data_IF_307990338120
#
_entry.id   IF_307990338120
#
_cell.length_a   1.000
_cell.length_b   1.000
_cell.length_c   1.000
_cell.angle_alpha   90.00
_cell.angle_beta   90.00
_cell.angle_gamma   90.00
#
_symmetry.space_group_name_H-M   'P 1'
#
loop_
_entity.id
_entity.type
_entity.pdbx_description
1 polymer ?
#
# COMPACT_ATOMS: atom_id res chain seq x y z
N UNK A 1 -30.81 -25.50 -74.57
CA UNK A 1 -30.08 -25.53 -74.37
C UNK A 1 -29.21 -25.29 -73.05
N UNK A 2 -29.27 -25.98 -72.18
CA UNK A 2 -27.75 -25.65 -70.87
C UNK A 2 -27.53 -24.72 -70.64
N UNK A 3 -27.89 -24.98 -69.13
CA UNK A 3 -26.95 -24.12 -67.96
C UNK A 3 -27.55 -23.91 -66.85
N UNK A 4 -27.09 -25.40 -66.25
CA UNK A 4 -27.47 -26.04 -64.76
C UNK A 4 -26.08 -24.71 -63.81
N UNK A 5 -26.49 -24.35 -62.83
CA UNK A 5 -25.96 -23.87 -61.94
C UNK A 5 -26.22 -24.03 -60.51
N UNK A 6 -25.78 -25.46 -59.71
CA UNK A 6 -25.78 -25.83 -58.31
C UNK A 6 -25.24 -25.19 -57.47
N UNK A 7 -26.76 -24.39 -56.47
CA UNK A 7 -25.77 -23.96 -55.56
C UNK A 7 -26.62 -24.71 -54.11
N UNK A 8 -25.68 -25.10 -53.36
CA UNK A 8 -25.91 -25.87 -52.32
C UNK A 8 -25.85 -24.90 -51.19
N UNK A 9 -27.26 -24.96 -50.65
CA UNK A 9 -27.31 -24.56 -48.95
C UNK A 9 -26.99 -25.31 -48.11
N UNK A 10 -25.67 -25.04 -47.91
CA UNK A 10 -25.92 -25.10 -46.27
C UNK A 10 -26.87 -24.55 -44.91
N UNK A 11 -27.28 -25.09 -44.00
CA UNK A 11 -28.36 -24.90 -42.83
C UNK A 11 -27.21 -24.78 -41.88
N UNK A 12 -27.28 -23.63 -41.67
CA UNK A 12 -26.66 -23.73 -39.95
C UNK A 12 -27.36 -23.68 -38.61
N UNK A 13 -27.76 -24.38 -38.30
CA UNK A 13 -28.17 -24.62 -36.92
C UNK A 13 -27.24 -23.71 -35.97
N UNK A 14 -28.67 -22.65 -35.20
CA UNK A 14 -28.84 -22.18 -34.25
C UNK A 14 -28.38 -22.64 -32.73
N UNK A 15 -27.06 -22.29 -32.57
CA UNK A 15 -26.95 -23.25 -30.85
C UNK A 15 -27.46 -21.46 -30.17
N UNK A 16 -28.20 -22.29 -28.80
CA UNK A 16 -28.30 -21.34 -28.12
C UNK A 16 -27.43 -19.81 -27.17
N UNK A 17 -27.87 -18.96 -27.56
CA UNK A 17 -26.88 -18.03 -26.34
C UNK A 17 -26.89 -18.57 -25.30
N UNK A 18 -25.20 -18.64 -24.27
CA UNK A 18 -25.51 -18.96 -22.99
C UNK A 18 -25.17 -17.05 -22.57
N UNK A 19 -26.02 -16.86 -21.85
CA UNK A 19 -26.35 -16.11 -20.78
C UNK A 19 -25.20 -15.90 -19.80
N UNK A 20 -24.09 -14.90 -20.25
CA UNK A 20 -22.99 -14.30 -19.41
C UNK A 20 -23.80 -14.25 -18.18
N UNK A 21 -23.50 -14.48 -16.33
CA UNK A 21 -24.27 -13.98 -15.28
C UNK A 21 -23.29 -12.53 -15.52
N UNK A 22 -24.15 -11.63 -15.32
CA UNK A 22 -23.25 -10.09 -14.78
C UNK A 22 -22.91 -10.32 -13.46
N UNK A 23 -21.66 -9.61 -13.41
CA UNK A 23 -21.13 -9.16 -12.24
C UNK A 23 -21.81 -8.81 -11.18
N UNK A 24 -22.09 -9.44 -9.92
CA UNK A 24 -22.77 -8.64 -9.13
C UNK A 24 -22.32 -7.34 -8.38
N UNK A 25 -23.28 -6.33 -8.53
CA UNK A 25 -22.86 -5.17 -7.99
C UNK A 25 -21.77 -4.76 -6.83
N UNK A 26 -20.55 -4.32 -6.80
CA UNK A 26 -20.40 -3.90 -5.64
C UNK A 26 -21.15 -3.18 -4.66
N UNK A 27 -20.68 -3.52 -3.05
CA UNK A 27 -21.50 -2.39 -2.82
C UNK A 27 -20.79 -1.51 -1.84
N UNK A 28 -21.28 -0.07 -2.45
CA UNK A 28 -21.11 1.27 -1.96
C UNK A 28 -21.18 1.20 -0.37
N UNK A 29 -20.07 1.29 0.11
CA UNK A 29 -20.50 0.90 1.61
C UNK A 29 -20.05 2.86 1.81
N UNK A 30 -21.89 3.62 2.50
CA UNK A 30 -21.31 4.23 2.42
C UNK A 30 -20.83 5.00 3.82
N UNK A 31 -20.30 4.30 4.56
CA UNK A 31 -20.11 4.56 6.19
C UNK A 31 -18.14 4.61 5.27
N UNK A 32 -17.38 5.70 6.04
CA UNK A 32 -16.15 5.79 5.42
C UNK A 32 -15.17 4.56 6.05
N UNK A 33 -14.04 4.25 5.74
CA UNK A 33 -13.16 2.84 6.07
C UNK A 33 -12.32 3.08 7.51
N UNK A 34 -12.28 2.45 8.24
CA UNK A 34 -11.62 2.62 9.68
C UNK A 34 -10.26 2.34 8.99
N UNK A 35 -9.32 2.98 9.47
CA UNK A 35 -7.66 2.75 9.16
C UNK A 35 -6.76 2.74 10.61
N UNK A 36 -6.01 1.92 10.95
CA UNK A 36 -4.78 2.14 11.67
C UNK A 36 -3.31 1.39 10.74
N UNK A 37 -2.75 2.38 10.38
CA UNK A 37 -1.77 2.74 9.78
C UNK A 37 -0.45 2.22 10.42
N UNK A 38 0.38 1.53 9.67
CA UNK A 38 1.75 1.10 10.05
C UNK A 38 2.80 1.24 9.19
N UNK A 39 3.73 2.69 9.20
CA UNK A 39 4.54 3.43 7.52
C UNK A 39 5.81 3.32 8.76
N UNK A 40 7.13 3.32 7.88
CA UNK A 40 8.13 3.25 8.00
C UNK A 40 9.25 4.49 7.38
N UNK A 41 8.34 5.41 7.24
CA UNK A 41 8.09 6.58 6.46
C UNK A 41 9.38 7.27 7.15
N UNK A 42 10.37 7.71 6.09
CA UNK A 42 11.85 8.21 6.33
C UNK A 42 13.18 7.74 5.66
N UNK A 43 12.93 6.27 5.16
CA UNK A 43 13.83 5.71 4.55
C UNK A 43 13.93 6.22 3.00
N UNK A 44 12.91 5.68 2.60
CA UNK A 44 12.14 6.01 0.86
C UNK A 44 10.97 6.91 1.40
N UNK A 45 10.94 7.67 -0.19
CA UNK A 45 9.61 9.09 -0.07
C UNK A 45 8.44 8.30 -0.06
N UNK A 46 8.51 7.53 -0.67
CA UNK A 46 7.16 7.18 -1.18
C UNK A 46 6.17 6.62 0.22
N UNK A 47 6.41 6.84 1.31
CA UNK A 47 4.80 6.60 2.39
C UNK A 47 4.88 7.96 2.52
N UNK A 48 5.65 9.26 2.03
CA UNK A 48 5.43 10.67 2.72
C UNK A 48 4.13 10.40 1.51
N UNK A 49 4.37 10.22 0.04
CA UNK A 49 3.61 10.81 -1.11
C UNK A 49 2.35 9.78 -0.69
N UNK A 50 2.35 8.58 -0.18
CA UNK A 50 1.43 7.46 0.63
C UNK A 50 0.02 8.40 1.67
N UNK A 51 1.29 9.03 2.42
CA UNK A 51 0.38 9.64 3.71
C UNK A 51 -0.32 10.55 3.15
N UNK A 52 0.36 11.35 1.96
CA UNK A 52 0.06 12.44 1.87
C UNK A 52 -1.95 12.49 0.72
N UNK A 53 -1.73 11.15 -0.03
CA UNK A 53 -3.03 10.75 -0.26
C UNK A 53 -3.93 10.45 0.49
N UNK A 54 -3.29 9.93 1.43
CA UNK A 54 -4.40 9.27 2.92
C UNK A 54 -4.91 10.49 3.25
N UNK A 55 -4.33 11.57 3.99
CA UNK A 55 -4.33 12.63 4.77
C UNK A 55 -5.67 13.36 3.80
N UNK A 56 -5.13 13.48 2.69
CA UNK A 56 -6.16 14.06 1.63
C UNK A 56 -7.65 13.47 1.52
N UNK A 57 -7.74 12.10 1.64
CA UNK A 57 -9.32 11.33 1.27
C UNK A 57 -9.86 11.09 2.62
N UNK A 58 -11.34 11.90 3.07
CA UNK A 58 -11.82 12.10 3.43
C UNK A 58 -12.85 10.76 3.66
N UNK A 59 -13.08 9.74 2.90
CA UNK A 59 -13.74 8.25 3.04
C UNK A 59 -12.40 7.38 3.67
N UNK A 60 -10.98 7.59 4.18
CA UNK A 60 -10.41 6.92 4.56
C UNK A 60 -10.33 7.76 6.21
N UNK A 61 -11.20 6.88 7.25
CA UNK A 61 -10.88 7.52 8.30
C UNK A 61 -9.97 7.14 9.50
N UNK A 62 -8.64 7.82 9.48
CA UNK A 62 -7.55 7.32 10.32
C UNK A 62 -7.49 6.92 11.92
N UNK A 63 -7.75 6.36 12.83
CA UNK A 63 -7.70 6.06 14.03
C UNK A 63 -6.59 5.84 14.21
N UNK A 64 -4.88 5.78 13.73
CA UNK A 64 -4.12 6.26 14.24
C UNK A 64 -2.86 5.66 13.04
N UNK A 65 -1.86 6.32 13.30
CA UNK A 65 -0.47 5.75 12.73
C UNK A 65 0.37 5.48 13.55
N UNK A 66 1.28 4.40 13.49
CA UNK A 66 2.61 3.61 14.12
C UNK A 66 3.32 4.00 13.11
N UNK A 67 4.85 4.38 13.58
CA UNK A 67 5.78 4.07 13.18
C UNK A 67 6.53 2.72 13.58
N UNK A 68 6.84 2.39 12.42
CA UNK A 68 7.14 1.02 12.36
C UNK A 68 8.82 0.98 11.64
N UNK A 69 9.65 0.02 12.23
CA UNK A 69 11.13 0.04 11.62
C UNK A 69 12.03 0.80 11.60
N UNK A 70 13.36 0.32 12.41
CA UNK A 70 14.55 1.24 12.44
C UNK A 70 14.25 2.44 13.42
N UNK A 71 14.45 3.56 13.33
CA UNK A 71 14.43 4.98 14.33
C UNK A 71 13.01 5.03 14.45
N UNK A 72 12.47 3.91 14.73
CA UNK A 72 10.94 4.28 14.70
C UNK A 72 10.76 5.57 16.20
N UNK A 73 11.43 6.34 17.21
CA UNK A 73 10.89 7.58 17.54
C UNK A 73 11.55 8.99 16.67
N UNK A 74 12.34 8.55 15.76
CA UNK A 74 12.90 9.66 14.89
C UNK A 74 11.67 9.57 14.30
N UNK A 75 11.16 8.75 13.09
CA UNK A 75 9.70 8.72 12.76
C UNK A 75 8.80 9.04 12.91
N UNK A 76 8.25 8.90 14.44
CA UNK A 76 7.15 9.77 14.80
C UNK A 76 7.13 11.17 14.36
N UNK A 77 8.50 11.36 15.42
CA UNK A 77 8.41 13.52 14.90
C UNK A 77 8.19 13.72 13.19
N UNK A 78 8.68 12.66 12.47
CA UNK A 78 8.72 13.07 11.24
C UNK A 78 7.02 13.17 11.35
N UNK A 79 6.00 11.99 11.42
CA UNK A 79 4.85 12.02 11.45
C UNK A 79 4.12 12.85 12.32
N UNK A 80 4.24 13.66 13.72
CA UNK A 80 4.08 14.31 13.79
C UNK A 80 4.05 15.73 12.87
N UNK A 81 5.28 15.46 12.55
CA UNK A 81 5.44 17.36 11.96
C UNK A 81 4.50 16.97 11.10
N UNK A 82 4.66 16.19 9.85
CA UNK A 82 3.53 15.84 8.95
C UNK A 82 2.55 16.01 9.04
N UNK A 83 1.72 15.39 9.66
CA UNK A 83 0.44 15.34 10.39
C UNK A 83 0.35 17.18 10.89
N UNK A 84 0.95 17.67 11.36
CA UNK A 84 1.12 19.35 11.78
C UNK A 84 0.41 19.88 10.52
N UNK A 85 1.83 19.77 9.36
CA UNK A 85 1.74 20.67 8.21
C UNK A 85 0.51 20.36 6.84
N UNK A 86 -0.20 18.91 7.39
CA UNK A 86 -1.10 18.70 6.62
C UNK A 86 -2.85 19.43 7.45
N UNK A 87 -2.55 19.91 8.59
CA UNK A 87 -3.20 19.95 9.47
C UNK A 87 -4.37 19.19 10.24
N UNK A 88 -3.66 17.41 10.11
CA UNK A 88 -4.05 16.48 11.16
C UNK A 88 -3.84 16.09 12.25
N UNK A 89 -3.33 17.15 13.01
CA UNK A 89 -2.49 17.09 14.28
C UNK A 89 -3.02 15.72 15.24
N UNK A 90 -4.77 15.76 15.29
CA UNK A 90 -5.64 15.32 15.65
C UNK A 90 -5.77 13.56 15.70
N UNK A 91 -4.84 13.02 14.37
CA UNK A 91 -4.59 11.71 14.08
C UNK A 91 -4.02 11.11 15.56
N UNK A 92 -3.73 10.52 16.29
CA UNK A 92 -3.24 9.30 17.12
C UNK A 92 -1.98 8.91 16.91
N UNK A 93 -0.94 9.20 17.27
CA UNK A 93 0.12 8.66 16.76
C UNK A 93 0.90 7.10 17.71
N UNK A 94 1.67 5.89 17.27
CA UNK A 94 2.08 5.28 18.26
C UNK A 94 3.44 4.63 17.83
N UNK A 95 4.25 4.76 18.58
CA UNK A 95 5.64 4.01 18.66
C UNK A 95 5.83 2.37 18.00
N UNK A 96 6.33 1.73 16.94
CA UNK A 96 6.24 0.56 17.23
C UNK A 96 7.48 0.35 17.64
N UNK A 97 7.74 -1.63 17.22
CA UNK A 97 9.05 -2.35 18.13
C UNK A 97 10.41 -1.74 17.55
N UNK A 98 11.08 -1.92 18.75
CA UNK A 98 12.70 -1.51 18.68
C UNK A 98 12.89 -2.41 17.59
N UNK A 99 13.70 -1.92 16.96
CA UNK A 99 14.16 -2.42 15.56
C UNK A 99 15.47 -1.77 15.14
N UNK A 100 16.11 -2.43 14.33
CA UNK A 100 17.21 -1.68 13.38
C UNK A 100 16.98 -1.60 11.60
N UNK A 101 17.36 -0.56 11.07
CA UNK A 101 17.54 -0.27 10.00
C UNK A 101 19.06 -0.49 9.37
N UNK A 102 19.17 -1.07 8.70
CA UNK A 102 20.84 -0.94 7.87
C UNK A 102 20.62 0.45 6.68
N UNK A 103 19.40 1.09 6.76
CA UNK A 103 19.08 2.00 5.55
C UNK A 103 18.89 2.90 6.27
N UNK A 104 19.95 4.20 5.40
CA UNK A 104 19.69 5.16 6.10
C UNK A 104 18.33 6.18 6.22
N UNK A 105 18.02 6.99 7.33
CA UNK A 105 16.82 7.68 7.06
C UNK A 105 17.59 8.62 6.52
N UNK A 106 16.83 8.91 5.58
CA UNK A 106 17.00 9.99 4.08
C UNK A 106 16.90 11.79 4.69
N UNK A 107 15.58 11.20 5.29
CA UNK A 107 14.36 12.64 5.90
C UNK A 107 14.93 12.83 6.53
N UNK A 108 16.09 12.46 7.60
CA UNK A 108 16.71 12.85 9.02
C UNK A 108 16.18 14.41 9.91
N UNK A 109 17.02 15.13 8.91
CA UNK A 109 16.93 16.65 8.95
C UNK A 109 15.72 17.20 8.98
N UNK A 110 15.00 16.85 8.26
CA UNK A 110 13.03 17.11 8.63
C UNK A 110 12.51 16.57 9.74
N UNK A 111 12.82 15.47 10.03
CA UNK A 111 12.11 14.70 10.89
C UNK A 111 12.78 14.83 12.72
N UNK A 112 13.97 15.68 12.47
CA UNK A 112 14.52 15.85 13.69
C UNK A 112 13.94 17.56 14.17
N UNK A 113 13.31 18.10 13.29
CA UNK A 113 12.44 19.06 13.58
C UNK A 113 10.38 19.15 14.11
N UNK A 114 10.53 17.91 14.09
CA UNK A 114 8.68 17.55 14.72
C UNK A 114 8.81 17.44 16.45
N UNK A 115 8.39 17.78 16.91
CA UNK A 115 7.85 17.64 18.31
C UNK A 115 6.94 16.59 18.98
N UNK A 116 7.23 15.69 19.47
CA UNK A 116 6.10 14.72 19.93
C UNK A 116 5.58 15.69 21.23
N UNK A 117 4.07 15.34 21.05
CA UNK A 117 3.54 15.70 22.13
C UNK A 117 3.56 15.09 23.92
N UNK A 118 4.09 14.12 23.88
CA UNK A 118 4.20 13.17 24.84
C UNK A 118 5.17 11.46 24.52
N UNK A 119 5.00 11.05 25.73
CA UNK A 119 5.17 9.60 25.36
C UNK A 119 3.82 8.77 24.84
N UNK A 120 4.12 8.39 23.73
CA UNK A 120 3.42 7.70 22.54
C UNK A 120 3.00 6.37 22.77
N UNK A 121 1.70 5.48 23.00
CA UNK A 121 1.52 4.30 22.87
C UNK A 121 2.69 3.34 22.25
N UNK A 122 2.50 2.00 22.16
CA UNK A 122 3.14 1.26 21.58
C UNK A 122 2.34 0.94 20.65
N UNK A 123 2.70 0.69 19.42
CA UNK A 123 1.69 0.19 18.15
C UNK A 123 0.86 -1.06 18.48
N UNK A 124 1.75 -1.86 18.85
CA UNK A 124 0.67 -3.38 18.76
C UNK A 124 -0.41 -2.97 19.58
N UNK A 125 -0.35 -2.03 20.71
CA UNK A 125 -1.55 -2.26 21.48
C UNK A 125 -2.50 -1.39 20.99
N UNK A 126 -1.83 -0.16 20.10
CA UNK A 126 -3.09 0.84 19.23
C UNK A 126 -3.81 0.02 18.51
N UNK A 127 -3.12 -1.36 17.57
CA UNK A 127 -3.54 -1.90 16.70
C UNK A 127 -4.92 -2.74 17.31
N UNK A 128 -4.53 -3.47 18.60
CA UNK A 128 -5.33 -4.21 19.52
C UNK A 128 -6.12 -3.64 20.04
N UNK A 129 -6.20 -2.49 20.14
CA UNK A 129 -7.38 -1.43 21.36
C UNK A 129 -8.35 -0.62 20.30
N UNK A 130 -7.94 -0.77 19.04
CA UNK A 130 -8.79 -0.42 17.62
C UNK A 130 -9.30 -1.65 17.47
N UNK A 131 -8.85 -2.62 17.12
CA UNK A 131 -9.99 -4.12 16.61
C UNK A 131 -10.62 -4.20 17.88
N UNK A 132 -10.30 -4.24 18.88
CA UNK A 132 -11.13 -4.54 20.16
C UNK A 132 -12.21 -3.40 20.19
N UNK A 133 -12.24 -2.23 19.82
CA UNK A 133 -13.68 -0.84 19.77
C UNK A 133 -14.70 -1.06 18.38
N UNK A 134 -13.41 -1.64 17.45
CA UNK A 134 -14.17 -1.72 16.21
C UNK A 134 -14.41 -2.57 15.84
N UNK A 135 -15.03 -4.12 16.57
CA UNK A 135 -14.38 -5.66 15.93
C UNK A 135 -15.13 -5.89 14.60
N UNK A 136 -14.55 -6.39 13.70
CA UNK A 136 -14.63 -6.73 12.44
C UNK A 136 -14.75 -5.44 11.37
N UNK A 137 -14.54 -4.23 11.97
CA UNK A 137 -14.07 -2.98 10.89
C UNK A 137 -13.20 -1.91 10.70
N UNK A 138 -12.25 -2.79 11.54
CA UNK A 138 -10.95 -1.65 11.15
C UNK A 138 -9.86 -2.84 10.29
N UNK A 139 -9.67 -1.89 9.31
CA UNK A 139 -8.37 -2.32 8.56
C UNK A 139 -6.81 -1.86 8.59
N UNK A 140 -6.27 -2.57 8.48
CA UNK A 140 -5.16 -2.57 8.99
C UNK A 140 -3.86 -2.65 7.96
N UNK A 141 -3.81 -0.85 7.71
CA UNK A 141 -2.97 -0.88 6.68
C UNK A 141 -1.22 -0.86 6.61
N UNK A 142 -0.40 -1.45 6.30
CA UNK A 142 0.52 -1.88 6.45
C UNK A 142 1.61 -1.21 5.06
N UNK A 143 2.12 -0.24 5.14
CA UNK A 143 3.26 0.08 4.35
C UNK A 143 4.85 -0.29 4.46
N UNK A 144 5.70 -0.63 5.61
CA UNK A 144 6.25 -1.37 5.73
C UNK A 144 7.07 -2.19 6.48
N UNK A 145 7.46 -2.86 7.10
CA UNK A 145 7.83 -4.14 7.71
C UNK A 145 6.68 -4.88 8.73
N UNK A 146 6.27 -5.69 8.06
CA UNK A 146 5.13 -6.65 9.19
C UNK A 146 5.43 -6.68 10.62
N UNK A 147 6.56 -6.20 11.59
CA UNK A 147 6.80 -6.58 12.85
C UNK A 147 6.38 -6.36 13.92
N UNK A 148 5.19 -4.75 13.51
CA UNK A 148 4.35 -4.46 14.29
C UNK A 148 2.60 -5.69 14.51
N UNK A 149 2.56 -5.35 12.99
CA UNK A 149 1.83 -6.23 13.00
C UNK A 149 1.87 -7.74 13.35
N UNK A 150 2.96 -8.44 13.73
CA UNK A 150 3.21 -10.08 14.34
C UNK A 150 3.73 -9.69 15.44
N UNK A 151 3.63 -8.60 16.49
CA UNK A 151 3.46 -8.66 17.61
C UNK A 151 2.34 -7.95 18.41
N UNK A 152 1.68 -7.60 17.74
CA UNK A 152 0.08 -7.46 17.63
C UNK A 152 -0.81 -9.20 17.76
N UNK A 153 -0.50 -10.23 16.73
CA UNK A 153 -0.89 -11.22 16.50
C UNK A 153 -0.42 -11.72 17.86
N UNK A 154 1.21 -11.98 17.97
CA UNK A 154 1.50 -13.06 18.87
C UNK A 154 1.22 -12.39 20.27
N UNK A 155 0.74 -11.22 20.89
CA UNK A 155 0.58 -10.65 22.00
C UNK A 155 -0.85 -11.29 22.69
N UNK A 156 -1.85 -11.06 21.28
CA UNK A 156 -3.50 -11.07 21.57
C UNK A 156 -3.69 -11.84 19.70
N UNK A 157 -4.16 -13.30 19.52
CA UNK A 157 -4.36 -13.68 18.60
C UNK A 157 -5.96 -13.52 18.02
N UNK A 158 -6.47 -13.41 19.20
CA UNK A 158 -8.13 -13.55 19.33
C UNK A 158 -8.50 -11.97 19.26
N UNK A 159 -7.74 -11.09 19.69
CA UNK A 159 -8.25 -9.34 19.54
C UNK A 159 -7.64 -9.28 17.67
N UNK A 160 -6.74 -9.61 17.28
CA UNK A 160 -5.74 -9.37 15.79
C UNK A 160 -7.01 -9.99 15.35
N UNK A 161 -7.67 -11.19 15.41
CA UNK A 161 -8.30 -12.04 14.11
C UNK A 161 -9.66 -10.63 14.55
N UNK A 162 -9.58 -9.92 15.12
CA UNK A 162 -11.14 -9.09 14.61
C UNK A 162 -10.65 -7.88 13.81
N UNK A 163 -9.59 -7.70 13.24
CA UNK A 163 -9.30 -6.86 12.17
C UNK A 163 -9.84 -7.83 11.22
N UNK A 164 -10.74 -6.13 10.27
CA UNK A 164 -11.78 -6.81 9.09
C UNK A 164 -10.67 -7.04 7.97
N UNK A 165 -9.24 -6.92 7.96
CA UNK A 165 -8.14 -7.09 6.74
C UNK A 165 -7.18 -6.61 7.40
N UNK A 166 -5.93 -7.12 6.72
CA UNK A 166 -5.01 -6.36 6.15
C UNK A 166 -4.58 -6.05 4.89
N UNK A 167 -4.16 -4.60 4.80
CA UNK A 167 -4.01 -4.42 3.71
C UNK A 167 -2.52 -3.77 3.16
N UNK A 168 -1.55 -4.49 2.34
CA UNK A 168 0.01 -4.46 3.07
C UNK A 168 0.46 -4.01 1.29
N UNK A 169 1.19 -3.25 1.24
CA UNK A 169 2.81 -3.35 0.66
C UNK A 169 3.47 -3.79 0.62
N UNK A 170 3.69 -4.86 -0.07
CA UNK A 170 4.73 -5.87 -0.04
C UNK A 170 4.41 -7.06 -0.86
N UNK A 171 5.80 -7.63 -0.75
CA UNK A 171 6.03 -8.90 -1.55
C UNK A 171 6.59 -9.03 -3.21
N UNK A 172 6.98 -9.87 -3.72
CA UNK A 172 7.10 -9.47 -5.24
C UNK A 172 7.06 -11.29 -5.29
N UNK A 173 5.38 -11.06 -6.37
CA UNK A 173 4.67 -12.43 -6.66
C UNK A 173 5.97 -13.04 -7.99
N UNK A 174 5.40 -12.72 -8.85
CA UNK A 174 6.20 -12.64 -10.38
C UNK A 174 6.68 -11.78 -10.93
N UNK A 175 6.76 -10.61 -10.62
CA UNK A 175 8.08 -9.47 -11.14
C UNK A 175 8.86 -9.08 -9.72
N UNK A 176 9.99 -9.04 -10.18
CA UNK A 176 10.84 -8.01 -9.32
C UNK A 176 10.88 -6.47 -9.02
N UNK A 177 11.79 -6.23 -8.67
CA UNK A 177 12.23 -4.53 -8.97
C UNK A 177 12.46 -3.94 -10.37
N UNK A 178 12.54 -2.70 -10.91
CA UNK A 178 12.68 -1.86 -11.63
C UNK A 178 12.26 -2.42 -13.05
N UNK A 179 10.81 -3.04 -12.74
CA UNK A 179 9.31 -2.76 -13.69
C UNK A 179 9.44 -1.20 -14.56
N UNK A 180 10.03 -1.35 -16.16
CA UNK A 180 9.14 -0.23 -16.76
C UNK A 180 8.72 -0.74 -18.19
N UNK A 181 8.13 0.79 -18.59
CA UNK A 181 7.85 0.78 -20.45
C UNK A 181 8.70 -0.01 -20.92
N UNK A 182 10.66 0.40 -20.75
CA UNK A 182 11.22 0.33 -21.52
C UNK A 182 12.35 -1.17 -20.84
N UNK A 183 12.09 -1.91 -20.10
CA UNK A 183 12.50 -3.01 -19.85
C UNK A 183 11.75 -4.02 -19.02
N UNK A 184 11.93 -5.48 -19.89
CA UNK A 184 11.39 -6.17 -19.43
C UNK A 184 11.24 -6.88 -17.54
N UNK A 185 10.43 -6.91 -17.23
CA UNK A 185 9.93 -7.62 -15.98
C UNK A 185 11.16 -8.52 -15.21
N UNK A 186 11.92 -8.02 -14.56
CA UNK A 186 12.69 -9.17 -13.56
C UNK A 186 12.05 -10.10 -13.04
N UNK A 187 12.79 -11.42 -12.71
CA UNK A 187 12.45 -11.99 -11.62
C UNK A 187 11.77 -12.27 -10.24
N UNK A 188 11.07 -12.49 -9.79
CA UNK A 188 10.44 -12.13 -8.61
C UNK A 188 11.61 -11.89 -7.26
N UNK A 189 12.04 -11.62 -6.54
CA UNK A 189 13.08 -11.15 -5.51
C UNK A 189 12.49 -10.77 -4.08
N UNK A 190 13.35 -11.16 -3.20
CA UNK A 190 13.16 -10.58 -1.78
C UNK A 190 12.90 -9.18 -1.87
N UNK A 191 11.10 -9.07 -1.35
CA UNK A 191 10.81 -7.51 -1.41
C UNK A 191 11.54 -7.13 0.01
N UNK A 192 11.47 -5.40 0.27
CA UNK A 192 11.99 -5.04 0.97
C UNK A 192 11.24 -5.40 2.62
N UNK A 193 9.90 -5.00 1.97
CA UNK A 193 9.37 -4.97 3.53
C UNK A 193 8.98 -6.41 4.28
N UNK A 194 9.07 -7.37 3.13
CA UNK A 194 8.79 -8.70 3.71
C UNK A 194 10.20 -9.42 3.64
N UNK A 195 11.49 -8.83 3.59
CA UNK A 195 12.86 -9.32 3.79
C UNK A 195 13.37 -8.72 5.03
N UNK A 196 12.91 -7.64 5.49
CA UNK A 196 13.44 -7.17 6.54
C UNK A 196 12.94 -7.49 7.66
N UNK A 197 11.45 -8.10 7.60
CA UNK A 197 11.41 -9.33 8.62
C UNK A 197 10.44 -10.67 8.59
N UNK A 198 11.75 -11.35 7.93
CA UNK A 198 11.01 -12.38 7.62
C UNK A 198 10.34 -13.22 8.45
N UNK A 199 10.41 -13.51 9.73
CA UNK A 199 9.21 -14.30 10.88
C UNK A 199 8.45 -13.68 11.14
N UNK A 200 7.93 -12.46 10.99
CA UNK A 200 7.16 -11.25 11.22
C UNK A 200 6.13 -11.20 10.00
N UNK A 201 6.50 -11.51 9.04
CA UNK A 201 5.88 -11.57 7.46
C UNK A 201 5.00 -13.23 7.26
N UNK A 202 5.83 -13.94 8.09
CA UNK A 202 5.46 -15.47 7.94
C UNK A 202 4.34 -15.62 8.77
N UNK A 203 4.49 -14.85 9.88
CA UNK A 203 3.09 -15.11 10.89
C UNK A 203 2.00 -13.88 10.73
N UNK A 204 2.16 -12.85 9.78
CA UNK A 204 1.08 -12.40 9.58
C UNK A 204 0.51 -12.97 8.32
N UNK A 205 1.01 -14.01 7.64
CA UNK A 205 0.33 -14.84 6.22
C UNK A 205 -0.13 -15.88 6.96
N UNK A 206 0.34 -16.20 8.02
CA UNK A 206 -0.32 -17.78 9.00
C UNK A 206 -1.72 -17.10 9.72
N UNK A 207 -1.84 -15.49 9.71
CA UNK A 207 -2.40 -14.89 10.74
C UNK A 207 -4.19 -15.55 10.91
N UNK A 208 -4.82 -16.01 9.59
CA UNK A 208 -6.29 -16.22 9.47
C UNK A 208 -7.01 -14.85 8.95
N UNK A 209 -6.33 -13.58 9.45
CA UNK A 209 -7.20 -12.24 9.26
C UNK A 209 -6.83 -12.31 7.50
N UNK A 210 -7.88 -11.78 6.90
CA UNK A 210 -7.86 -11.32 5.17
C UNK A 210 -6.99 -11.09 5.02
N UNK A 211 -6.28 -10.99 3.40
CA UNK A 211 -4.71 -10.54 3.23
C UNK A 211 -5.22 -9.55 2.26
N UNK A 212 -5.06 -8.31 2.00
CA UNK A 212 -4.93 -7.87 0.39
C UNK A 212 -3.24 -7.31 0.38
N UNK A 213 -3.23 -8.39 -1.09
CA UNK A 213 -1.58 -7.40 -0.61
C UNK A 213 -1.44 -7.68 -2.11
N UNK A 214 -0.34 -5.83 -2.11
CA UNK A 214 -0.07 -5.35 -3.18
C UNK A 214 1.53 -5.01 -3.51
N UNK A 215 2.18 -6.08 -4.36
CA UNK A 215 3.12 -6.80 -4.37
C UNK A 215 4.00 -6.08 -5.97
N UNK A 216 4.90 -5.91 -5.65
CA UNK A 216 6.25 -5.27 -6.58
C UNK A 216 5.20 -5.20 -8.29
N UNK A 217 4.71 -6.42 -7.98
CA UNK A 217 3.34 -6.68 -9.85
C UNK A 217 2.69 -5.28 -10.09
N UNK A 218 2.37 -4.50 -9.00
CA UNK A 218 1.54 -3.90 -8.94
C UNK A 218 1.68 -2.07 -8.36
N UNK A 219 2.72 -2.16 -7.71
CA UNK A 219 3.32 -1.06 -7.01
C UNK A 219 4.53 0.25 -7.25
N UNK A 220 4.96 -0.70 -8.74
CA UNK A 220 5.99 0.22 -9.40
C UNK A 220 5.25 1.13 -10.33
N UNK A 221 4.66 2.25 -9.81
CA UNK A 221 4.26 3.35 -10.32
C UNK A 221 5.45 4.66 -10.31
N UNK A 222 5.49 5.39 -11.39
CA UNK A 222 6.64 6.50 -10.88
C UNK A 222 5.47 7.56 -10.68
N UNK A 223 6.23 8.53 -10.01
CA UNK A 223 5.73 10.06 -10.13
C UNK A 223 6.35 10.73 -11.03
N UNK A 224 6.56 11.05 -12.34
CA UNK A 224 6.69 11.87 -13.54
C UNK A 224 6.62 13.17 -13.81
N UNK A 225 7.97 13.93 -14.19
CA UNK A 225 7.59 15.02 -14.50
C UNK A 225 7.02 16.81 -13.93
N UNK A 226 5.80 15.90 -15.14
CA UNK A 226 4.98 16.82 -14.99
C UNK A 226 4.05 17.00 -13.90
N UNK A 227 3.76 15.60 -13.05
CA UNK A 227 3.07 15.80 -11.36
C UNK A 227 3.85 16.06 -10.93
N UNK A 228 5.37 16.37 -10.77
CA UNK A 228 6.13 16.63 -9.45
C UNK A 228 6.48 18.19 -9.88
N UNK A 229 5.92 18.38 -10.75
CA UNK A 229 5.91 19.71 -11.24
C UNK A 229 4.06 20.96 -10.06
N UNK A 230 3.68 20.05 -11.07
CA UNK A 230 2.26 20.36 -10.47
C UNK A 230 2.31 20.39 -8.69
N UNK A 231 2.57 19.44 -8.30
CA UNK A 231 2.27 19.10 -6.80
C UNK A 231 3.56 19.89 -6.15
N UNK A 232 4.44 20.28 -6.90
CA UNK A 232 5.54 20.80 -5.83
C UNK A 232 4.84 22.64 -6.18
N UNK A 233 4.50 23.06 -7.20
CA UNK A 233 3.59 24.21 -7.91
C UNK A 233 3.00 24.66 -6.94
N UNK A 234 1.73 23.57 -6.04
CA UNK A 234 0.57 23.82 -5.37
C UNK A 234 0.21 24.65 -4.46
N UNK A 235 1.70 24.75 -3.33
CA UNK A 235 2.04 25.49 -2.24
C UNK A 235 0.88 25.68 -0.90
N UNK A 236 0.92 24.83 -0.26
CA UNK A 236 0.02 24.68 0.80
C UNK A 236 0.91 23.42 1.40
N UNK A 237 0.97 23.69 3.17
CA UNK A 237 1.61 22.54 4.10
C UNK A 237 1.87 21.35 3.60
N UNK A 238 1.21 20.42 3.79
CA UNK A 238 1.05 19.41 2.93
C UNK A 238 2.16 18.80 1.80
N UNK A 239 2.23 20.22 0.67
CA UNK A 239 2.74 19.50 -0.54
C UNK A 239 4.27 20.19 -0.39
N UNK A 240 4.03 21.56 -0.05
CA UNK A 240 5.62 21.54 0.83
C UNK A 240 6.37 20.87 1.60
N UNK A 241 5.26 20.03 2.60
CA UNK A 241 6.06 19.43 3.47
C UNK A 241 6.84 17.73 2.01
N UNK A 242 6.23 17.47 1.88
CA UNK A 242 6.40 16.31 0.43
C UNK A 242 7.54 17.17 -0.58
N UNK A 243 7.41 18.15 -0.64
CA UNK A 243 8.33 18.73 -1.89
C UNK A 243 9.82 18.72 -1.02
N UNK A 244 10.12 19.17 0.39
CA UNK A 244 10.98 19.48 1.31
C UNK A 244 11.57 17.29 1.66
N UNK A 245 10.48 16.98 1.60
CA UNK A 245 10.77 15.40 2.36
C UNK A 245 11.78 14.90 0.76
N UNK A 246 10.82 14.84 -0.70
CA UNK A 246 11.52 14.18 -1.28
C UNK A 246 12.72 14.89 -2.07
N UNK A 247 13.23 16.16 -1.65
CA UNK A 247 14.56 16.68 -2.00
C UNK A 247 15.74 16.32 -1.46
N UNK A 248 15.06 15.92 0.16
CA UNK A 248 16.33 15.36 1.49
C UNK A 248 16.53 13.59 0.87
N UNK A 249 15.75 13.29 0.27
CA UNK A 249 15.16 12.14 -0.15
C UNK A 249 16.52 11.86 -1.13
N UNK A 250 16.17 12.54 -2.25
CA UNK A 250 16.70 12.56 -3.48
C UNK A 250 18.41 12.83 -3.44
N UNK A 251 18.41 14.13 -2.71
CA UNK A 251 20.17 14.18 -2.34
C UNK A 251 20.70 13.48 -1.35
N UNK A 252 20.74 11.80 -1.67
CA UNK A 252 21.40 10.89 -0.82
C UNK A 252 22.10 10.03 -1.67
N UNK A 253 23.20 9.46 -1.46
CA UNK A 253 24.41 8.74 -2.37
C UNK A 253 23.56 6.85 -2.15
N UNK A 254 21.91 7.04 -2.07
CA UNK A 254 20.90 5.79 -1.83
C UNK A 254 21.04 5.06 -3.77
N UNK A 255 20.83 3.73 -3.59
CA UNK A 255 21.15 3.39 -5.12
C UNK A 255 19.38 3.40 -6.59
N UNK A 256 18.88 3.32 -4.80
CA UNK A 256 17.29 3.95 -5.66
C UNK A 256 16.55 5.25 -5.66
N UNK A 257 17.95 5.96 -4.68
CA UNK A 257 17.25 7.69 -5.20
C UNK A 257 17.60 7.99 -6.37
N UNK A 258 16.31 9.03 -7.20
CA UNK A 258 16.48 9.42 -8.31
C UNK A 258 15.49 10.73 -8.74
N UNK A 259 15.72 11.52 -9.44
CA UNK A 259 14.52 12.31 -9.85
C UNK A 259 13.57 11.76 -10.01
N UNK A 260 12.82 10.66 -10.43
CA UNK A 260 10.88 10.51 -10.48
C UNK A 260 10.97 8.43 -9.27
N UNK A 261 10.60 9.51 -8.30
CA UNK A 261 10.61 8.37 -7.18
C UNK A 261 9.25 7.61 -8.03
N UNK A 262 9.51 6.49 -7.22
CA UNK A 262 8.43 5.02 -6.96
C UNK A 262 7.70 5.03 -6.00
N UNK A 263 6.45 5.24 -6.35
CA UNK A 263 5.07 5.48 -5.50
C UNK A 263 4.24 3.97 -5.06
N UNK A 264 5.39 3.17 -4.04
CA UNK A 264 5.23 1.92 -4.02
C UNK A 264 3.92 1.69 -2.89
N UNK A 265 4.19 2.47 -1.84
CA UNK A 265 3.09 3.11 -0.67
C UNK A 265 1.57 3.55 -1.34
N UNK A 266 1.55 4.55 -2.08
CA UNK A 266 0.71 5.21 -2.75
C UNK A 266 -0.52 4.08 -3.28
N UNK A 267 -0.27 2.78 -3.92
CA UNK A 267 -0.71 1.49 -4.12
C UNK A 267 -2.05 1.12 -3.71
N UNK A 268 -1.42 1.06 -2.50
CA UNK A 268 -2.24 0.42 -1.25
C UNK A 268 -3.60 1.68 -0.79
N UNK A 269 -3.14 2.72 -0.67
CA UNK A 269 -3.91 3.70 -0.40
C UNK A 269 -4.88 3.81 -1.37
N UNK A 270 -4.62 4.55 -2.83
CA UNK A 270 -5.67 4.23 -4.15
C UNK A 270 -6.64 2.99 -4.04
N UNK A 271 -6.16 2.03 -3.67
CA UNK A 271 -6.72 0.70 -3.87
C UNK A 271 -7.95 0.75 -2.76
N UNK A 272 -7.41 1.49 -1.47
CA UNK A 272 -8.80 1.20 -0.59
C UNK A 272 -9.76 2.57 -1.19
N UNK A 273 -9.18 3.48 -1.90
CA UNK A 273 -10.80 4.12 -1.99
C UNK A 273 -10.75 3.60 -3.50
N UNK A 274 -10.62 2.98 -4.51
CA UNK A 274 -10.85 2.59 -5.99
C UNK A 274 -10.15 1.15 -6.00
N UNK A 275 -10.70 -0.26 -5.39
CA UNK A 275 -10.46 -1.56 -5.39
C UNK A 275 -10.54 -1.86 -6.82
N UNK A 276 -11.07 -1.09 -7.42
CA UNK A 276 -11.27 -1.86 -9.26
C UNK A 276 -9.99 -1.04 -10.53
N UNK A 277 -8.94 -0.20 -9.49
CA UNK A 277 -7.74 0.15 -10.02
C UNK A 277 -6.90 -1.09 -10.21
N UNK A 278 -7.17 -1.93 -9.69
CA UNK A 278 -5.61 -3.14 -8.79
C UNK A 278 -6.89 -4.36 -8.67
N UNK A 279 -7.65 -4.86 -9.30
CA UNK A 279 -8.29 -6.38 -9.37
C UNK A 279 -7.36 -7.50 -8.56
N UNK A 280 -7.99 -7.80 -7.63
CA UNK A 280 -6.96 -8.90 -7.02
C UNK A 280 -7.59 -10.47 -7.71
N UNK A 281 -6.30 -11.76 -7.80
CA UNK A 281 -6.19 -12.38 -8.03
C UNK A 281 -6.62 -13.42 -6.17
N UNK A 282 -6.98 -14.38 -6.21
CA UNK A 282 -6.78 -15.20 -4.59
C UNK A 282 -5.72 -16.28 -5.01
N UNK A 283 -4.65 -16.25 -4.41
CA UNK A 283 -3.73 -16.73 -4.48
C UNK A 283 -3.13 -17.50 -2.86
N UNK A 284 -2.57 -18.84 -3.07
CA UNK A 284 -1.78 -19.02 -1.83
C UNK A 284 -0.57 -18.83 -1.79
N UNK A 285 0.23 -17.85 -0.78
CA UNK A 285 1.36 -17.38 -0.71
C UNK A 285 2.13 -18.07 0.52
N UNK A 286 3.18 -18.10 0.61
CA UNK A 286 4.01 -18.67 1.50
C UNK A 286 5.47 -17.14 1.49
N UNK A 287 5.87 -16.74 3.05
CA UNK A 287 7.23 -16.36 2.74
C UNK A 287 8.40 -17.52 3.15
N UNK A 288 9.47 -17.77 2.13
CA UNK A 288 10.55 -18.07 2.75
C UNK A 288 11.55 -17.77 3.57
N UNK A 289 12.28 -18.74 3.45
CA UNK A 289 13.21 -18.30 4.80
C UNK A 289 14.46 -17.18 3.95
N UNK A 290 14.58 -16.81 3.04
CA UNK A 290 15.23 -15.97 2.18
C UNK A 290 14.67 -14.67 1.57
N UNK A 291 13.03 -14.83 2.03
CA UNK A 291 12.54 -13.47 2.08
C UNK A 291 11.91 -13.53 0.71
N UNK A 292 11.57 -14.03 0.30
CA UNK A 292 10.51 -14.35 -1.21
C UNK A 292 9.22 -14.61 -0.85
N UNK A 293 8.13 -14.11 -1.54
CA UNK A 293 6.60 -14.47 -1.25
C UNK A 293 6.82 -15.23 -2.53
N UNK A 294 6.46 -16.58 -2.44
CA UNK A 294 6.38 -17.80 -3.42
C UNK A 294 4.78 -17.98 -3.36
N UNK A 295 4.26 -18.36 -4.75
CA UNK A 295 3.18 -18.82 -5.03
C UNK A 295 3.67 -20.46 -4.34
N UNK A 296 2.34 -20.83 -4.06
CA UNK A 296 2.42 -22.27 -3.02
C UNK A 296 0.86 -23.42 -3.61
N UNK A 297 1.44 -24.24 -3.29
CA UNK A 297 -0.37 -25.14 -3.26
C UNK A 297 -1.02 -24.99 -1.75
N UNK A 298 -2.34 -24.60 -2.21
CA UNK A 298 -3.10 -24.67 -0.95
C UNK A 298 -4.34 -23.45 -1.19
N UNK A 299 -5.53 -23.55 -0.24
CA UNK A 299 -6.48 -22.32 0.17
C UNK A 299 -5.79 -21.59 -0.06
N UNK A 300 -6.68 -20.30 -1.28
CA UNK A 300 -5.82 -18.79 -0.72
C UNK A 300 -5.79 -18.36 0.55
N UNK A 301 -4.95 -17.78 0.93
CA UNK A 301 -4.63 -16.99 1.88
C UNK A 301 -4.59 -15.53 1.78
N UNK A 302 -4.10 -15.18 0.60
CA UNK A 302 -4.41 -13.46 0.09
C UNK A 302 -4.86 -13.31 -1.18
N UNK A 303 -5.70 -11.76 -1.23
CA UNK A 303 -6.14 -11.51 -2.12
C UNK A 303 -4.55 -10.94 -2.95
N UNK A 304 -4.10 -11.22 -3.93
CA UNK A 304 -2.94 -10.24 -4.19
C UNK A 304 -3.44 -9.57 -6.10
N UNK A 305 -3.17 -8.17 -5.33
CA UNK A 305 -3.11 -7.34 -7.03
C UNK A 305 -1.92 -7.75 -7.96
N UNK A 306 -2.27 -7.80 -9.25
CA UNK A 306 -0.46 -8.03 -9.84
C UNK A 306 -0.61 -7.15 -11.28
N UNK A 307 -1.81 -6.50 -11.32
CA UNK A 307 -1.71 -5.31 -12.10
C UNK A 307 -2.56 -3.85 -12.11
N UNK A 308 -1.71 -3.21 -11.79
CA UNK A 308 -2.79 -1.78 -11.54
C UNK A 308 -2.77 -0.87 -13.02
N UNK A 309 -4.04 -0.18 -13.00
CA UNK A 309 -4.77 0.80 -13.90
C UNK A 309 -3.08 2.11 -13.20
N UNK A 310 -2.30 1.98 -13.74
CA UNK A 310 -1.39 3.05 -13.69
C UNK A 310 -1.79 5.14 -14.18
N UNK A 311 -1.98 4.88 -15.30
CA UNK A 311 -2.92 6.12 -15.84
C UNK A 311 -4.14 6.85 -14.61
N UNK A 312 -5.10 6.03 -14.26
CA UNK A 312 -6.16 5.46 -13.67
C UNK A 312 -5.52 5.98 -11.78
N UNK A 313 -4.44 5.40 -11.78
CA UNK A 313 -4.22 5.90 -10.08
C UNK A 313 -3.33 7.34 -10.03
N UNK A 314 -2.54 7.91 -11.18
CA UNK A 314 -1.74 8.72 -10.89
C UNK A 314 -2.99 9.88 -11.37
N UNK A 315 -4.17 10.01 -12.60
CA UNK A 315 -5.07 10.73 -11.85
C UNK A 315 -6.22 11.09 -10.74
N UNK A 316 -6.05 9.48 -9.79
CA UNK A 316 -6.73 10.08 -8.38
C UNK A 316 -5.98 10.30 -7.31
N UNK A 317 -4.61 10.48 -7.74
CA UNK A 317 -3.50 10.97 -6.72
C UNK A 317 -3.41 12.31 -6.79
N UNK A 318 -3.00 12.64 -8.41
CA UNK A 318 -2.82 13.80 -8.27
C UNK A 318 -4.33 14.99 -8.04
N UNK A 319 -5.48 14.68 -8.47
CA UNK A 319 -6.55 15.25 -7.79
C UNK A 319 -7.19 15.57 -6.68
N UNK A 320 -6.27 14.14 -6.00
CA UNK A 320 -6.77 14.29 -4.49
C UNK A 320 -6.31 15.14 -3.78
N UNK A 321 -4.85 14.74 -3.94
CA UNK A 321 -3.85 15.31 -3.25
C UNK A 321 -3.65 17.35 -3.51
N UNK A 322 -3.92 17.22 -4.77
CA UNK A 322 -4.40 18.88 -5.66
C UNK A 322 -5.53 19.30 -4.98
N UNK A 323 -6.26 18.72 -4.17
CA UNK A 323 -8.08 18.87 -4.23
C UNK A 323 -8.41 19.47 -5.45
N UNK A 324 -8.14 18.80 -6.55
CA UNK A 324 -8.47 19.36 -8.26
C UNK A 324 -10.43 19.02 -7.94
N UNK A 325 -11.19 19.92 -7.84
CA UNK A 325 -12.84 19.70 -8.11
C UNK A 325 -13.25 18.96 -9.77
#
# INVERSE_FOLDING_TARGET
>A
MLGLWCASAVAWAQMPAATAAQPAPTPTSTSPELLVVSTDIGDDIDDAFALGLLLRSPQLHVLGIASAWGDTSLRAQLLQRLLQQAGRSEIPLAVGARTTSAIPFSQARWAARGQLPGKLPDAAAMILQQARLHPGKVTLLVLGPMTDAAVAQQRDPAGFARLKRIVAMGGSVRVGYGKSAYRPASAPAPEYNILADVPAAQRVFAAGVPIVLLPLDATQITLEEPERIALFAHGDGLTDALTQLYYQWRNTDQPWASATPTLFDAVPVAWLLRPDLCPTTPLHLDVDAQGYTREGAGTPNVQACLRTDKPALIDLYMRTVLQLR
#
